data_IF_816710034601
#
_entry.id   IF_816710034601
#
_cell.length_a   1.000
_cell.length_b   1.000
_cell.length_c   1.000
_cell.angle_alpha   90.00
_cell.angle_beta   90.00
_cell.angle_gamma   90.00
#
_symmetry.space_group_name_H-M   'P 1'
#
loop_
_entity.id
_entity.type
_entity.pdbx_description
1 polymer ?
#
# COMPACT_ATOMS: atom_id res chain seq x y z
N UNK A 1 -22.98 8.02 -3.63
CA UNK A 1 -22.56 6.82 -4.14
C UNK A 1 -22.55 5.37 -3.55
N UNK A 2 -22.44 4.54 -4.12
CA UNK A 2 -22.91 3.04 -3.32
C UNK A 2 -21.60 2.75 -3.09
N UNK A 3 -21.62 1.62 -2.05
CA UNK A 3 -20.01 1.18 -1.57
C UNK A 3 -19.26 -0.16 -3.16
N UNK A 4 -19.86 -0.55 -3.80
CA UNK A 4 -19.30 -1.08 -5.20
C UNK A 4 -18.88 0.08 -5.73
N UNK A 5 -19.30 1.40 -6.21
CA UNK A 5 -18.72 2.32 -6.91
C UNK A 5 -17.42 2.70 -6.43
N UNK A 6 -17.16 2.79 -5.08
CA UNK A 6 -16.23 3.44 -4.75
C UNK A 6 -15.09 2.24 -4.40
N UNK A 7 -15.38 0.80 -3.61
CA UNK A 7 -14.68 -0.32 -3.82
C UNK A 7 -14.09 -0.12 -5.27
N UNK A 8 -14.69 -0.48 -6.12
CA UNK A 8 -14.35 -0.32 -7.91
C UNK A 8 -13.41 1.49 -8.13
N UNK A 9 -13.49 2.03 -7.30
CA UNK A 9 -12.63 3.44 -7.87
C UNK A 9 -11.31 3.05 -6.90
N UNK A 10 -11.07 2.22 -5.91
CA UNK A 10 -10.24 2.19 -4.90
C UNK A 10 -9.57 1.24 -5.76
N UNK A 11 -9.90 0.39 -5.73
CA UNK A 11 -9.37 -0.74 -6.97
C UNK A 11 -8.67 -0.20 -8.05
N UNK A 12 -9.15 0.60 -8.76
CA UNK A 12 -8.82 1.39 -9.98
C UNK A 12 -6.90 2.19 -9.82
N UNK A 13 -7.53 3.08 -8.76
CA UNK A 13 -6.54 3.97 -8.12
C UNK A 13 -5.22 3.12 -7.66
N UNK A 14 -5.25 1.55 -7.46
CA UNK A 14 -4.21 1.61 -6.55
C UNK A 14 -3.50 0.33 -8.21
N UNK A 15 -4.23 -0.06 -9.43
CA UNK A 15 -3.98 -0.34 -10.49
C UNK A 15 -3.21 0.62 -10.97
N UNK A 16 -4.05 2.23 -11.33
CA UNK A 16 -3.30 3.12 -11.62
C UNK A 16 -2.04 3.70 -10.93
N UNK A 17 -1.92 3.71 -9.58
CA UNK A 17 -0.91 3.41 -9.39
C UNK A 17 0.62 3.24 -9.37
N UNK A 18 0.30 1.66 -9.23
CA UNK A 18 0.98 0.42 -9.52
C UNK A 18 1.80 0.47 -11.20
N UNK A 19 0.97 1.07 -11.84
CA UNK A 19 1.40 1.48 -13.56
C UNK A 19 1.82 2.63 -13.81
N UNK A 20 1.60 3.79 -12.80
CA UNK A 20 2.50 4.44 -12.58
C UNK A 20 3.99 4.62 -11.70
N UNK A 21 4.14 3.58 -11.73
CA UNK A 21 5.62 2.90 -10.98
C UNK A 21 6.11 3.16 -9.25
N UNK A 22 4.87 3.29 -8.71
CA UNK A 22 4.79 3.19 -7.45
C UNK A 22 4.65 1.72 -6.92
N UNK A 23 5.67 1.10 -5.86
CA UNK A 23 5.74 0.01 -5.34
C UNK A 23 4.68 0.10 -4.42
N UNK A 24 4.40 -1.53 -4.20
CA UNK A 24 3.09 -2.11 -3.23
C UNK A 24 3.51 -1.65 -2.00
N UNK A 25 4.55 -1.59 -1.42
CA UNK A 25 4.75 -0.89 0.00
C UNK A 25 4.31 0.66 -0.19
N UNK A 26 4.70 1.86 -0.98
CA UNK A 26 4.42 3.15 -1.02
C UNK A 26 3.15 2.88 -1.14
N UNK A 27 2.39 2.14 -1.95
CA UNK A 27 0.75 2.55 -2.32
C UNK A 27 0.26 1.87 -0.89
N UNK A 28 0.59 1.00 -0.10
CA UNK A 28 0.07 0.60 1.01
C UNK A 28 0.45 1.57 2.36
N UNK A 29 1.57 1.99 1.90
CA UNK A 29 1.67 3.16 3.03
C UNK A 29 0.88 4.62 2.64
N UNK A 30 0.93 4.77 1.85
CA UNK A 30 -0.37 5.75 1.42
C UNK A 30 -1.89 5.08 2.03
N UNK A 31 -2.29 4.41 2.20
CA UNK A 31 -3.23 3.88 2.22
C UNK A 31 -3.37 3.85 3.72
N UNK A 32 -2.35 3.58 4.62
CA UNK A 32 -1.93 3.78 5.80
C UNK A 32 -2.67 2.76 7.11
N UNK A 33 -3.92 2.29 6.56
CA UNK A 33 -4.34 0.99 7.19
C UNK A 33 -4.98 -0.58 6.38
N UNK A 34 -4.64 -0.35 5.54
CA UNK A 34 -4.69 -1.30 4.55
C UNK A 34 -3.53 -2.45 4.67
N UNK A 35 -4.19 -3.80 4.73
CA UNK A 35 -2.62 -4.94 4.29
C UNK A 35 -2.22 -4.93 3.25
N UNK A 36 -1.01 -5.24 3.12
CA UNK A 36 -0.33 -5.26 1.91
C UNK A 36 -0.20 -6.37 0.90
N UNK A 37 -1.08 -7.23 1.79
CA UNK A 37 -1.49 -8.67 1.53
C UNK A 37 -2.80 -8.05 0.36
N UNK A 38 -3.82 -7.57 1.05
CA UNK A 38 -4.89 -6.61 0.09
C UNK A 38 -4.42 -5.82 -1.45
N UNK A 39 -3.41 -5.17 -1.34
CA UNK A 39 -2.86 -4.61 -2.61
C UNK A 39 -2.28 -5.35 -3.15
N UNK A 40 -1.47 -6.22 -2.72
CA UNK A 40 -0.82 -7.51 -3.74
C UNK A 40 -1.57 -8.55 -4.28
N UNK A 41 -2.88 -8.94 -3.63
CA UNK A 41 -3.73 -9.76 -4.13
C UNK A 41 -4.58 -9.43 -5.34
N UNK A 42 -5.34 -7.94 -5.07
CA UNK A 42 -5.87 -7.44 -5.97
C UNK A 42 -4.91 -7.46 -7.47
N UNK A 43 -3.53 -6.83 -7.10
CA UNK A 43 -2.87 -6.57 -8.28
C UNK A 43 -1.93 -8.03 -9.12
N UNK A 44 -2.18 -9.00 -7.95
CA UNK A 44 -2.04 -10.49 -8.62
C UNK A 44 -3.00 -10.66 -9.57
N UNK A 45 -4.49 -10.67 -8.78
CA UNK A 45 -6.10 -10.98 -9.74
C UNK A 45 -6.08 -10.17 -11.34
N UNK A 46 -5.22 -9.28 -11.00
CA UNK A 46 -5.65 -8.48 -12.28
C UNK A 46 -4.13 -8.87 -13.09
N UNK A 47 -3.04 -9.48 -12.83
CA UNK A 47 -2.40 -9.99 -13.71
C UNK A 47 -1.24 -9.13 -13.05
N UNK A 48 -1.24 -7.99 -13.07
CA UNK A 48 -0.24 -7.34 -12.71
C UNK A 48 1.30 -7.04 -11.82
N UNK A 49 0.81 -8.29 -11.37
CA UNK A 49 2.09 -8.84 -10.87
C UNK A 49 2.39 -10.37 -10.34
N UNK A 50 2.89 -11.17 -10.65
CA UNK A 50 3.29 -12.95 -10.61
C UNK A 50 2.52 -13.56 -9.23
N UNK A 51 1.99 -14.69 -9.44
CA UNK A 51 1.50 -15.17 -8.19
C UNK A 51 2.81 -15.93 -8.17
N UNK A 52 2.80 -15.94 -6.74
CA UNK A 52 3.52 -16.72 -5.86
C UNK A 52 3.08 -17.99 -5.13
N UNK A 53 3.88 -19.26 -5.16
CA UNK A 53 3.84 -21.06 -4.97
C UNK A 53 3.57 -20.25 -3.57
N UNK A 54 3.05 -21.34 -2.76
CA UNK A 54 3.20 -21.15 -1.53
C UNK A 54 4.66 -22.01 -1.08
N UNK A 55 5.15 -22.88 -1.56
CA UNK A 55 6.31 -23.39 -1.71
C UNK A 55 7.44 -22.44 -1.51
N UNK A 56 7.31 -21.08 -2.42
CA UNK A 56 8.34 -20.09 -2.27
C UNK A 56 8.08 -18.59 -1.43
N UNK A 57 6.64 -18.84 -0.88
CA UNK A 57 6.57 -17.51 0.61
C UNK A 57 6.90 -18.22 1.98
N UNK A 58 7.80 -19.20 1.95
CA UNK A 58 8.25 -19.60 3.10
C UNK A 58 10.12 -19.75 2.87
N UNK A 59 10.41 -19.52 1.30
CA UNK A 59 11.43 -19.65 0.93
C UNK A 59 12.88 -18.60 2.27
N UNK A 60 13.81 -19.36 2.47
CA UNK A 60 14.73 -18.58 3.38
C UNK A 60 15.48 -17.60 2.24
N UNK A 61 15.96 -16.53 2.14
CA UNK A 61 16.73 -16.14 1.24
C UNK A 61 18.24 -16.01 2.28
N UNK A 62 19.19 -16.08 1.69
CA UNK A 62 20.66 -15.37 2.04
C UNK A 62 20.89 -13.73 1.92
N UNK A 63 20.41 -13.08 2.70
CA UNK A 63 20.06 -11.83 2.86
C UNK A 63 20.37 -10.90 3.88
N UNK A 64 20.61 -9.77 4.11
CA UNK A 64 20.65 -9.09 5.83
C UNK A 64 19.51 -9.54 6.57
N UNK A 65 19.91 -10.22 7.70
CA UNK A 65 18.54 -10.18 8.71
C UNK A 65 17.46 -9.43 9.07
N UNK A 66 18.09 -8.05 9.02
CA UNK A 66 17.70 -6.73 9.62
C UNK A 66 16.76 -6.14 8.20
N UNK A 67 17.00 -6.58 6.77
CA UNK A 67 15.57 -6.49 5.37
C UNK A 67 14.69 -7.49 5.87
N UNK A 68 15.16 -8.56 6.04
CA UNK A 68 14.25 -10.08 6.58
C UNK A 68 13.31 -9.36 7.39
N UNK A 69 14.26 -9.15 8.49
CA UNK A 69 13.27 -8.28 9.64
C UNK A 69 12.31 -7.06 9.30
N UNK A 70 12.59 -6.17 8.29
CA UNK A 70 11.61 -5.31 7.94
C UNK A 70 10.66 -5.76 7.32
N UNK A 71 10.68 -6.48 6.27
CA UNK A 71 9.75 -7.34 5.02
C UNK A 71 9.06 -8.13 6.53
N UNK A 72 8.84 -8.57 6.82
CA UNK A 72 7.97 -8.90 8.46
C UNK A 72 7.25 -8.13 9.01
N UNK A 73 8.05 -6.49 9.28
CA UNK A 73 7.20 -6.35 9.93
C UNK A 73 6.05 -5.07 9.21
N UNK A 74 6.35 -5.00 7.98
CA UNK A 74 5.24 -5.18 7.05
C UNK A 74 4.72 -5.65 6.54
N UNK A 75 4.32 -7.28 7.12
CA UNK A 75 3.82 -8.59 6.93
C UNK A 75 3.38 -8.88 5.41
N UNK A 76 4.87 -9.05 5.01
CA UNK A 76 5.15 -9.81 3.99
C UNK A 76 6.84 -10.14 3.67
N UNK A 77 6.93 -11.05 2.78
CA UNK A 77 8.56 -11.90 2.67
C UNK A 77 9.18 -10.83 1.83
N UNK A 78 10.51 -11.20 1.74
CA UNK A 78 11.72 -11.07 0.93
C UNK A 78 11.04 -11.09 -0.30
N UNK A 79 10.80 -12.06 -0.75
CA UNK A 79 10.88 -13.10 -2.36
C UNK A 79 9.42 -11.98 -2.58
N UNK A 80 8.51 -12.02 -2.39
CA UNK A 80 7.06 -11.12 -2.03
C UNK A 80 7.36 -9.33 -2.57
N UNK A 81 8.45 -9.24 -1.63
CA UNK A 81 9.07 -7.57 -2.01
C UNK A 81 9.39 -7.53 -3.56
N UNK A 82 10.44 -8.65 -3.74
CA UNK A 82 11.28 -8.83 -4.92
C UNK A 82 9.68 -8.71 -6.35
N UNK A 83 8.87 -9.95 -5.76
CA UNK A 83 8.10 -9.91 -7.12
C UNK A 83 7.14 -8.91 -7.43
N UNK A 84 6.48 -7.77 -6.15
CA UNK A 84 6.04 -6.43 -6.25
C UNK A 84 7.25 -5.87 -6.81
N UNK A 85 8.26 -5.93 -7.24
CA UNK A 85 9.03 -5.18 -8.24
C UNK A 85 9.19 -6.13 -9.30
N UNK A 86 8.65 -7.16 -9.50
CA UNK A 86 8.82 -7.61 -10.85
C UNK A 86 10.95 -8.21 -10.93
N UNK A 87 10.90 -8.15 -9.87
CA UNK A 87 12.65 -8.83 -9.56
C UNK A 87 12.44 -10.22 -9.49
N UNK A 88 13.54 -11.31 -10.02
CA UNK A 88 13.80 -12.31 -9.75
C UNK A 88 14.78 -12.38 -8.51
N UNK A 89 13.86 -13.24 -7.37
CA UNK A 89 14.76 -13.12 -6.08
C UNK A 89 15.90 -13.15 -5.78
N UNK A 90 16.37 -14.24 -6.77
CA UNK A 90 17.66 -15.03 -6.66
C UNK A 90 19.13 -13.65 -6.83
N UNK A 91 18.47 -13.17 -8.18
CA UNK A 91 18.94 -12.36 -8.76
C UNK A 91 19.24 -10.96 -8.12
N UNK A 92 18.29 -10.90 -7.04
CA UNK A 92 17.90 -9.71 -5.99
C UNK A 92 19.02 -9.56 -4.95
N UNK A 93 18.68 -11.20 -4.33
CA UNK A 93 20.14 -11.50 -3.67
C UNK A 93 21.37 -11.72 -3.42
N UNK A 94 21.92 -11.62 -5.19
CA UNK A 94 22.90 -11.65 -6.18
C UNK A 94 23.38 -9.83 -5.94
N UNK A 95 22.28 -9.24 -6.61
CA UNK A 95 22.81 -7.85 -6.02
C UNK A 95 23.01 -7.26 -5.16
N UNK A 96 22.12 -7.75 -3.94
CA UNK A 96 22.65 -7.26 -2.63
C UNK A 96 23.45 -7.73 -1.73
N UNK A 97 24.28 -8.20 -2.17
CA UNK A 97 25.46 -8.83 -1.84
C UNK A 97 26.79 -8.03 -2.15
N UNK A 98 26.27 -6.95 -3.35
CA UNK A 98 27.48 -6.12 -3.64
C UNK A 98 27.20 -4.33 -2.87
N UNK A 99 28.23 -3.97 -2.83
CA UNK A 99 27.93 -2.82 -2.57
C UNK A 99 27.37 -1.86 -3.70
N UNK A 100 26.60 -1.03 -3.35
CA UNK A 100 26.06 -0.16 -4.63
C UNK A 100 27.27 0.53 -5.60
N UNK A 101 27.23 0.59 -6.37
CA UNK A 101 28.22 1.62 -7.52
C UNK A 101 27.66 2.59 -7.92
N UNK A 102 28.47 4.19 -7.89
CA UNK A 102 27.44 5.34 -7.82
C UNK A 102 27.20 5.29 -8.83
N UNK A 103 28.21 4.87 -10.07
CA UNK A 103 28.23 4.90 -11.55
C UNK A 103 26.89 4.13 -11.82
N UNK A 104 26.92 2.98 -11.55
CA UNK A 104 25.60 1.78 -11.81
C UNK A 104 24.50 1.13 -11.02
N UNK A 105 24.11 2.52 -9.78
CA UNK A 105 23.00 1.94 -8.71
C UNK A 105 22.25 0.45 -9.97
N UNK A 106 22.29 -0.13 -8.91
CA UNK A 106 21.62 -1.71 -9.39
C UNK A 106 19.67 -1.28 -9.94
N UNK A 107 18.63 -1.53 -10.19
CA UNK A 107 17.62 -1.32 -10.17
C UNK A 107 16.74 -1.92 -8.77
N UNK A 108 17.64 -3.08 -7.92
CA UNK A 108 17.21 -3.89 -6.92
C UNK A 108 17.94 -2.93 -5.17
N UNK A 109 18.88 -2.08 -5.66
CA UNK A 109 19.67 -0.96 -4.99
C UNK A 109 18.53 0.35 -4.44
N UNK A 110 18.65 1.07 -6.10
CA UNK A 110 17.08 1.86 -5.82
C UNK A 110 15.86 1.47 -5.22
N UNK A 111 15.49 0.10 -5.52
CA UNK A 111 14.40 -0.02 -4.62
C UNK A 111 14.57 -0.14 -3.03
N UNK A 112 15.25 -0.64 -2.85
CA UNK A 112 15.76 -0.97 -1.49
C UNK A 112 15.44 0.64 -0.95
N UNK A 113 16.31 1.33 -1.34
CA UNK A 113 16.48 2.52 -0.69
C UNK A 113 15.44 3.38 -0.79
N UNK A 114 14.64 3.14 -1.53
CA UNK A 114 13.41 3.87 -1.93
C UNK A 114 12.52 2.77 -0.93
N UNK A 115 11.95 1.70 -0.53
CA UNK A 115 11.34 1.02 0.27
C UNK A 115 11.45 1.42 1.87
N UNK A 116 13.05 1.00 1.81
CA UNK A 116 13.59 0.74 3.50
C UNK A 116 15.04 1.41 3.62
N UNK A 117 14.73 2.84 3.32
CA UNK A 117 15.94 4.02 3.15
C UNK A 117 16.90 3.46 4.66
N UNK A 118 15.89 3.63 5.62
CA UNK A 118 16.95 3.14 7.06
C UNK A 118 17.60 1.97 6.66
N UNK A 119 17.26 1.02 6.19
CA UNK A 119 18.12 -0.50 6.21
C UNK A 119 19.40 -0.41 4.99
N UNK A 120 18.73 0.39 3.88
CA UNK A 120 19.91 0.93 2.77
C UNK A 120 21.31 1.50 3.40
N UNK A 121 20.13 2.42 4.14
CA UNK A 121 21.65 3.07 4.52
C UNK A 121 22.69 2.48 5.33
N UNK A 122 22.21 1.64 6.79
CA UNK A 122 22.44 0.75 7.95
C UNK A 122 23.58 0.01 7.24
N UNK A 123 23.01 -0.70 6.08
CA UNK A 123 23.63 -1.73 4.86
C UNK A 123 24.97 -1.03 4.37
N UNK A 124 25.16 -0.37 3.93
CA UNK A 124 26.00 0.23 2.83
C UNK A 124 26.98 1.46 3.17
N UNK A 125 26.00 2.56 4.03
CA UNK A 125 26.96 3.80 4.68
C UNK A 125 27.11 3.42 6.32
N UNK A 126 26.74 2.05 6.92
CA UNK A 126 27.44 2.50 7.81
C UNK A 126 26.36 3.13 9.38
N UNK A 127 25.20 3.85 8.64
CA UNK A 127 24.38 4.49 9.86
C UNK A 127 23.87 3.65 10.63
N UNK A 128 23.68 4.45 12.18
CA UNK A 128 22.77 3.86 12.72
C UNK A 128 21.68 3.96 12.47
N UNK A 129 20.63 2.88 12.40
CA UNK A 129 19.01 3.01 12.68
C UNK A 129 18.43 3.42 13.54
N UNK A 130 18.16 5.13 13.76
CA UNK A 130 17.64 5.73 14.73
C UNK A 130 16.23 5.78 14.83
N UNK A 131 15.26 5.33 15.59
CA UNK A 131 13.50 4.66 15.62
C UNK A 131 13.16 6.54 15.59
N UNK A 132 12.75 7.08 14.92
CA UNK A 132 12.22 8.12 14.68
C UNK A 132 10.64 8.19 15.76
N UNK A 133 10.55 9.21 16.69
CA UNK A 133 9.05 8.73 17.30
C UNK A 133 8.32 9.24 16.61
N UNK A 134 7.49 8.73 15.63
CA UNK A 134 6.60 9.04 15.08
C UNK A 134 5.11 9.90 15.41
N UNK A 135 5.35 10.72 15.42
CA UNK A 135 4.63 12.26 16.04
C UNK A 135 2.98 11.70 15.28
N UNK A 136 2.22 11.04 16.07
CA UNK A 136 1.00 10.92 16.09
C UNK A 136 -0.19 11.74 15.63
N UNK A 137 -0.29 12.64 14.57
CA UNK A 137 -1.11 13.48 13.85
C UNK A 137 -2.74 12.90 14.47
N UNK A 138 -2.99 13.48 15.16
CA UNK A 138 -4.57 12.91 15.61
C UNK A 138 -5.88 13.94 14.93
N UNK A 139 -5.54 13.56 13.31
CA UNK A 139 -6.97 14.22 12.61
C UNK A 139 -7.79 14.18 13.68
N UNK A 140 -9.00 14.60 13.83
CA UNK A 140 -9.98 14.93 13.92
C UNK A 140 -10.80 13.93 13.49
N UNK A 141 -11.81 12.90 14.18
CA UNK A 141 -12.48 11.96 13.57
C UNK A 141 -13.75 13.22 12.65
N UNK A 142 -14.24 12.54 11.33
CA UNK A 142 -15.08 13.20 11.01
C UNK A 142 -16.31 13.00 11.38
N UNK A 143 -17.33 13.76 11.32
CA UNK A 143 -18.92 13.27 12.24
C UNK A 143 -19.38 12.55 11.81
N UNK A 144 -20.02 11.82 12.10
CA UNK A 144 -21.00 10.62 11.81
C UNK A 144 -22.29 10.66 11.90
N UNK A 145 -23.50 11.45 11.40
CA UNK A 145 -24.88 11.58 11.95
C UNK A 145 -25.95 10.46 11.32
N UNK A 146 -26.35 9.40 11.99
CA UNK A 146 -27.05 8.99 11.62
C UNK A 146 -28.58 8.73 12.13
N UNK A 147 -29.48 8.99 11.01
CA UNK A 147 -30.80 9.26 11.63
C UNK A 147 -32.08 8.27 11.07
N UNK A 148 -33.25 8.40 11.63
CA UNK A 148 -34.55 7.27 11.15
C UNK A 148 -35.15 8.06 10.30
N UNK A 149 -35.01 7.77 8.67
CA UNK A 149 -36.29 7.96 7.82
C UNK A 149 -37.51 7.28 7.76
N UNK A 150 -38.43 8.23 8.27
CA UNK A 150 -40.24 7.85 8.22
C UNK A 150 -40.50 7.31 6.87
N UNK A 151 -40.32 8.56 5.76
CA UNK A 151 -40.21 7.80 4.70
C UNK A 151 -39.76 6.69 4.29
N UNK A 152 -39.27 6.42 4.29
CA UNK A 152 -38.16 5.26 3.63
C UNK A 152 -38.12 4.15 4.64
N UNK A 153 -38.68 3.88 6.11
CA UNK A 153 -38.35 3.17 7.08
C UNK A 153 -37.32 2.77 7.04
N UNK A 154 -36.32 3.26 7.17
CA UNK A 154 -34.48 2.65 7.43
C UNK A 154 -33.81 3.91 8.01
N UNK A 155 -32.97 3.82 8.71
CA UNK A 155 -31.58 4.50 9.25
C UNK A 155 -31.08 4.95 7.57
N UNK A 156 -30.72 6.23 7.81
CA UNK A 156 -29.87 6.86 6.94
C UNK A 156 -28.62 7.21 7.97
N UNK A 157 -27.37 7.10 7.11
CA UNK A 157 -26.06 7.45 7.80
C UNK A 157 -25.33 8.71 6.87
N UNK A 158 -24.82 9.74 7.27
CA UNK A 158 -24.25 10.94 6.69
C UNK A 158 -23.34 11.00 7.36
N UNK A 159 -22.02 11.50 6.46
CA UNK A 159 -20.98 12.61 6.69
C UNK A 159 -21.01 13.42 6.56
N UNK A 160 -21.18 14.46 7.32
CA UNK A 160 -21.95 16.33 7.11
C UNK A 160 -20.14 16.69 6.25
N UNK A 161 -19.10 16.38 6.88
CA UNK A 161 -18.33 16.93 5.84
C UNK A 161 -17.91 16.66 4.88
N UNK A 162 -18.22 15.46 4.70
CA UNK A 162 -18.56 14.47 2.80
C UNK A 162 -19.52 14.61 2.21
N UNK A 163 -20.20 15.87 1.63
CA UNK A 163 -21.85 15.60 0.93
C UNK A 163 -21.13 14.38 0.00
N UNK A 164 -22.84 13.67 -0.52
CA UNK A 164 -22.33 12.51 -1.26
C UNK A 164 -22.08 10.99 -0.70
N UNK A 165 -21.29 10.87 0.79
CA UNK A 165 -20.84 9.72 1.27
C UNK A 165 -22.38 9.72 2.21
N UNK A 166 -23.27 8.39 1.83
CA UNK A 166 -24.50 8.22 2.78
C UNK A 166 -24.30 6.69 2.59
N UNK A 167 -25.13 5.77 3.83
CA UNK A 167 -25.36 4.69 3.59
C UNK A 167 -26.95 4.37 4.19
N UNK A 168 -27.93 3.62 3.92
CA UNK A 168 -29.09 3.20 4.16
C UNK A 168 -29.03 1.80 4.87
N UNK A 169 -30.25 1.31 5.72
CA UNK A 169 -30.35 0.00 5.98
C UNK A 169 -31.63 -0.03 7.05
N UNK A 170 -31.65 -1.04 7.39
CA UNK A 170 -33.22 -1.81 8.10
C UNK A 170 -32.37 -0.87 9.49
N UNK A 171 -31.27 -2.00 10.07
CA UNK A 171 -30.78 -1.84 11.37
C UNK A 171 -29.72 -1.02 11.30
N UNK A 172 -29.64 -0.69 12.88
CA UNK A 172 -28.43 0.47 13.36
C UNK A 172 -26.62 -0.22 12.78
N UNK A 173 -26.65 -0.83 13.10
CA UNK A 173 -25.57 -1.65 13.39
C UNK A 173 -24.81 -1.39 11.61
N UNK A 174 -25.82 -2.08 10.95
CA UNK A 174 -25.50 -2.14 9.51
C UNK A 174 -25.12 -1.10 8.48
N UNK A 175 -26.32 0.12 9.09
CA UNK A 175 -25.50 1.38 8.96
C UNK A 175 -24.51 1.77 8.81
N UNK A 176 -23.73 1.90 10.43
CA UNK A 176 -22.96 1.92 11.10
C UNK A 176 -21.40 1.28 10.34
N UNK A 177 -21.58 0.08 10.36
CA UNK A 177 -20.47 -0.55 9.53
C UNK A 177 -20.72 0.08 8.11
N UNK A 178 -21.53 -0.25 7.01
CA UNK A 178 -21.39 0.48 5.88
C UNK A 178 -20.96 1.69 5.56
N UNK A 179 -21.11 2.63 6.44
CA UNK A 179 -21.02 4.38 5.82
C UNK A 179 -19.53 4.43 6.89
N UNK A 180 -18.79 3.52 7.75
CA UNK A 180 -17.53 3.76 8.18
C UNK A 180 -16.68 2.99 6.88
N UNK A 181 -17.09 2.39 6.39
CA UNK A 181 -16.44 1.42 5.25
C UNK A 181 -16.57 2.48 4.37
N UNK A 182 -17.39 2.82 3.99
CA UNK A 182 -17.34 3.87 2.41
C UNK A 182 -16.21 5.10 2.87
N UNK A 183 -16.75 5.58 3.89
CA UNK A 183 -16.11 6.68 4.79
C UNK A 183 -14.06 6.18 4.45
N UNK A 184 -13.99 5.65 4.74
CA UNK A 184 -12.47 4.63 4.81
C UNK A 184 -11.95 4.57 3.83
N UNK A 185 -13.24 3.96 3.02
CA UNK A 185 -12.47 3.60 1.17
C UNK A 185 -12.40 5.68 0.81
N UNK A 186 -12.97 5.74 0.84
CA UNK A 186 -12.97 7.31 0.63
C UNK A 186 -11.77 7.95 0.95
N UNK A 187 -11.60 7.96 2.18
CA UNK A 187 -10.04 8.77 2.52
C UNK A 187 -9.09 7.81 1.89
N UNK A 188 -8.83 6.56 1.38
CA UNK A 188 -8.43 5.99 0.66
C UNK A 188 -8.22 6.66 -0.71
N UNK A 189 -8.96 6.47 -1.39
CA UNK A 189 -9.34 6.99 -2.55
C UNK A 189 -8.63 8.52 -2.89
N UNK A 190 -8.23 9.11 -1.72
CA UNK A 190 -8.33 10.50 -1.80
C UNK A 190 -6.56 10.74 -1.38
N UNK A 191 -6.50 9.85 -0.66
CA UNK A 191 -4.97 9.33 -0.82
C UNK A 191 -3.96 9.05 -1.60
N UNK A 192 -4.49 7.85 -2.52
CA UNK A 192 -4.10 7.65 -3.29
C UNK A 192 -4.09 8.30 -5.06
N UNK A 193 -5.27 9.58 -4.85
CA UNK A 193 -5.06 10.51 -6.14
C UNK A 193 -4.08 11.87 -5.13
N UNK A 194 -4.43 11.93 -3.94
CA UNK A 194 -2.98 12.80 -3.68
C UNK A 194 -1.64 12.27 -4.03
N UNK A 195 -1.03 10.54 -4.24
CA UNK A 195 0.02 10.25 -4.26
C UNK A 195 0.16 10.32 -5.95
N UNK A 196 -0.67 10.23 -6.42
CA UNK A 196 -0.97 10.20 -7.77
C UNK A 196 -0.78 11.93 -8.86
N UNK A 197 -1.21 12.61 -7.93
CA UNK A 197 -1.18 13.69 -8.50
C UNK A 197 -0.18 14.69 -7.49
N UNK A 198 0.61 14.17 -6.50
CA UNK A 198 1.04 15.33 -6.13
C UNK A 198 2.88 14.86 -6.29
N UNK A 199 3.48 15.67 -7.33
CA UNK A 199 4.29 15.99 -7.52
C UNK A 199 5.60 15.06 -8.40
N UNK A 200 5.65 15.04 -9.49
CA UNK A 200 7.19 14.99 -10.34
C UNK A 200 8.13 14.00 -9.96
N UNK A 201 7.68 13.00 -9.57
CA UNK A 201 8.32 11.96 -9.30
C UNK A 201 8.53 11.47 -10.62
N UNK A 202 9.53 11.14 -11.86
CA UNK A 202 9.49 10.17 -12.52
C UNK A 202 9.56 8.60 -11.94
N UNK A 203 8.17 7.96 -12.52
CA UNK A 203 8.36 6.43 -12.58
C UNK A 203 9.65 5.93 -12.42
N UNK A 204 9.63 5.41 -11.13
CA UNK A 204 10.97 4.55 -11.12
C UNK A 204 10.83 3.19 -12.33
N UNK A 205 11.97 2.49 -12.93
CA UNK A 205 12.33 2.08 -13.87
C UNK A 205 11.55 1.00 -13.93
N UNK A 206 10.26 0.63 -14.90
CA UNK A 206 9.91 -0.50 -14.84
C UNK A 206 10.32 -1.08 -16.09
N UNK A 207 11.77 -1.84 -15.68
CA UNK A 207 11.85 -2.45 -16.27
C UNK A 207 11.03 -3.75 -16.87
N UNK A 208 10.92 -3.43 -18.04
CA UNK A 208 9.53 -4.28 -18.66
C UNK A 208 11.10 -5.64 -19.07
N UNK A 209 10.89 -6.76 -18.43
CA UNK A 209 11.35 -7.85 -18.79
C UNK A 209 11.14 -8.43 -20.28
N UNK A 210 11.91 -8.37 -21.18
CA UNK A 210 11.62 -8.99 -22.57
C UNK A 210 11.75 -10.43 -22.27
#
# INVERSE_FOLDING_TARGET
>A
MKIEDIEELLNSRIIEAYSKGYSVVEITRALKKTSIDLVYDLLRDTGKVPVMERSEYRRQYDIDPRLTTACRRKGFSFGRWCLGWRFDPFVAVAALKSAPDDENESAVHAALKRDFPEIYLSMYEGAKITKEKKVKHRSKPDSLIIEWSTKGKTFVAAVPERPGIEARGKNWDDVYFAIKSVHQMHEYVQRLDRLLNGTGREPGPVNGVQ
#
